data_IF_194403804057
#
_entry.id   IF_194403804057
#
_cell.length_a   1.000
_cell.length_b   1.000
_cell.length_c   1.000
_cell.angle_alpha   90.00
_cell.angle_beta   90.00
_cell.angle_gamma   90.00
#
_symmetry.space_group_name_H-M   'P 1'
#
loop_
_entity.id
_entity.type
_entity.pdbx_description
1 polymer ?
#
# COMPACT_ATOMS: atom_id res chain seq x y z
N UNK A 1 2.76 -9.08 -15.98
CA UNK A 1 3.03 -7.44 -15.18
C UNK A 1 3.67 -8.14 -13.90
N UNK A 2 4.55 -7.60 -13.32
CA UNK A 2 5.10 -7.75 -11.73
C UNK A 2 4.48 -7.24 -11.03
N UNK A 3 3.99 -7.87 -9.87
CA UNK A 3 3.32 -6.72 -8.62
C UNK A 3 4.60 -6.32 -6.93
N UNK A 4 3.82 -5.23 -6.98
CA UNK A 4 4.73 -4.67 -5.93
C UNK A 4 3.85 -4.24 -4.59
N UNK A 5 4.54 -4.45 -3.52
CA UNK A 5 3.73 -3.77 -2.33
C UNK A 5 4.59 -2.35 -2.10
N UNK A 6 3.43 -2.01 -1.76
CA UNK A 6 3.63 -0.25 -1.28
C UNK A 6 3.75 -0.28 -0.45
N UNK A 7 4.53 0.82 0.53
CA UNK A 7 4.83 0.63 2.17
C UNK A 7 4.34 2.58 2.32
N UNK A 8 3.44 2.71 2.45
CA UNK A 8 3.73 5.07 3.42
C UNK A 8 4.26 4.52 4.40
N UNK A 9 5.37 5.65 4.50
CA UNK A 9 5.85 5.68 5.74
C UNK A 9 5.66 7.46 5.89
N UNK A 10 5.93 7.47 7.51
CA UNK A 10 5.72 8.50 8.12
C UNK A 10 6.29 9.21 9.47
N UNK A 11 6.34 10.19 9.91
CA UNK A 11 7.04 10.23 11.35
C UNK A 11 5.93 10.08 12.13
N UNK A 12 4.53 10.17 11.62
CA UNK A 12 3.40 10.49 12.89
C UNK A 12 2.81 9.10 12.44
N UNK A 13 2.53 8.25 13.63
CA UNK A 13 1.35 7.11 13.38
C UNK A 13 0.30 7.33 12.73
N UNK A 14 -0.66 6.18 12.14
CA UNK A 14 -1.81 6.53 11.04
C UNK A 14 -2.71 7.08 12.49
N UNK A 15 -3.14 6.60 13.35
CA UNK A 15 -4.08 6.74 14.12
C UNK A 15 -4.24 8.19 14.67
N UNK A 16 -3.07 8.25 14.43
CA UNK A 16 -2.38 10.17 15.60
C UNK A 16 -2.89 10.98 14.46
N UNK A 17 -2.45 10.86 13.13
CA UNK A 17 -3.19 11.60 11.45
C UNK A 17 -4.82 11.59 11.72
N UNK A 18 -5.39 10.31 11.70
CA UNK A 18 -6.57 10.12 11.68
C UNK A 18 -7.48 11.07 12.85
N UNK A 19 -7.09 10.59 13.89
CA UNK A 19 -7.46 11.47 15.44
C UNK A 19 -7.32 13.11 15.36
N UNK A 20 -6.63 13.57 14.53
CA UNK A 20 -6.40 14.77 14.19
C UNK A 20 -7.52 15.55 13.10
N UNK A 21 -8.09 14.59 12.21
CA UNK A 21 -8.53 15.29 10.89
C UNK A 21 -9.85 15.63 11.44
N UNK A 22 -10.41 16.97 10.83
CA UNK A 22 -11.36 17.48 11.19
C UNK A 22 -13.00 16.35 10.14
N UNK A 23 -13.89 16.48 10.09
CA UNK A 23 -14.56 15.52 8.99
C UNK A 23 -14.31 15.67 7.91
N UNK A 24 -14.13 17.72 7.62
CA UNK A 24 -13.83 18.13 5.94
C UNK A 24 -12.51 17.80 5.30
N UNK A 25 -11.61 17.80 6.26
CA UNK A 25 -10.06 17.03 5.90
C UNK A 25 -10.17 15.63 5.80
N UNK A 26 -10.79 14.49 6.78
CA UNK A 26 -11.43 13.45 6.30
C UNK A 26 -11.95 13.40 4.99
N UNK A 27 -12.22 14.05 4.27
CA UNK A 27 -13.45 13.48 3.31
C UNK A 27 -12.82 13.96 1.92
N UNK A 28 -11.96 15.21 2.22
CA UNK A 28 -10.59 15.92 1.38
C UNK A 28 -9.82 14.90 1.02
N UNK A 29 -9.50 13.99 1.85
CA UNK A 29 -8.20 13.10 1.93
C UNK A 29 -8.72 11.96 1.62
N UNK A 30 -10.10 11.02 1.79
CA UNK A 30 -10.50 10.41 0.77
C UNK A 30 -10.97 10.47 -0.63
N UNK A 31 -11.37 11.71 -0.82
CA UNK A 31 -11.47 12.55 -2.38
C UNK A 31 -10.27 12.36 -3.12
N UNK A 32 -9.59 12.00 -2.45
CA UNK A 32 -8.32 12.52 -2.93
C UNK A 32 -7.44 10.99 -3.42
N UNK A 33 -7.40 10.11 -2.45
CA UNK A 33 -7.51 8.82 -2.32
C UNK A 33 -8.35 8.30 -4.05
N UNK A 34 -9.65 8.44 -3.44
CA UNK A 34 -10.64 7.64 -4.41
C UNK A 34 -9.90 8.51 -6.20
N UNK A 35 -9.48 9.62 -6.35
CA UNK A 35 -9.27 10.08 -7.64
C UNK A 35 -7.72 9.46 -8.09
N UNK A 36 -6.98 9.34 -6.95
CA UNK A 36 -5.78 8.90 -7.20
C UNK A 36 -5.85 7.59 -7.98
N UNK A 37 -7.14 6.59 -7.21
CA UNK A 37 -7.28 5.18 -7.01
C UNK A 37 -7.77 5.16 -8.93
N UNK A 38 -8.38 6.18 -9.38
CA UNK A 38 -9.00 6.33 -10.42
C UNK A 38 -8.33 6.57 -11.33
N UNK A 39 -7.32 7.13 -11.81
CA UNK A 39 -6.40 7.61 -12.40
C UNK A 39 -5.31 6.37 -12.71
N UNK A 40 -5.01 5.49 -11.50
CA UNK A 40 -4.15 4.41 -11.59
C UNK A 40 -4.87 3.06 -12.12
N UNK A 41 -5.89 3.21 -12.06
CA UNK A 41 -7.22 2.38 -12.56
C UNK A 41 -6.51 0.77 -12.78
N UNK A 42 -6.15 0.68 -13.89
CA UNK A 42 -5.85 -1.47 -13.56
C UNK A 42 -4.51 -1.74 -13.38
N UNK A 43 -3.65 -0.96 -12.93
CA UNK A 43 -2.50 -0.17 -12.07
C UNK A 43 -2.58 -1.28 -10.27
N UNK A 44 -3.85 -0.82 -9.54
CA UNK A 44 -4.16 -1.31 -8.42
C UNK A 44 -4.62 -2.92 -8.63
N UNK A 45 -3.63 -3.14 -8.02
CA UNK A 45 -4.28 -5.05 -7.68
C UNK A 45 -5.41 -4.76 -5.87
N UNK A 46 -4.90 -4.04 -5.01
CA UNK A 46 -5.30 -4.02 -3.84
C UNK A 46 -5.14 -1.96 -3.20
N UNK A 47 -6.06 -1.47 -3.18
CA UNK A 47 -5.98 -0.57 -3.12
C UNK A 47 -5.43 -0.29 -1.44
N UNK A 48 -5.19 -0.78 -0.39
CA UNK A 48 -4.95 -1.47 0.68
C UNK A 48 -5.50 -0.65 1.65
N UNK A 49 -4.76 -0.04 3.14
CA UNK A 49 -5.38 -0.22 3.71
C UNK A 49 -4.11 1.09 5.31
N UNK A 50 -4.54 1.91 5.60
CA UNK A 50 -3.51 2.54 6.61
C UNK A 50 -3.72 1.59 7.75
N UNK A 51 -2.57 1.38 7.97
CA UNK A 51 -1.67 0.33 9.10
C UNK A 51 -1.05 1.07 10.80
N UNK A 52 -1.61 0.22 11.91
CA UNK A 52 -0.81 1.18 12.54
C UNK A 52 0.24 -0.41 12.83
N UNK A 53 1.31 -0.20 13.95
CA UNK A 53 2.29 -0.76 14.87
C UNK A 53 1.38 -1.31 15.63
N UNK A 54 1.57 -3.44 15.74
CA UNK A 54 0.96 -4.01 16.92
C UNK A 54 1.94 -4.54 17.25
N UNK A 55 1.56 -5.11 18.77
CA UNK A 55 2.77 -5.76 19.84
C UNK A 55 3.60 -5.15 19.81
N UNK A 56 4.79 -5.50 19.77
CA UNK A 56 6.11 -4.98 19.81
C UNK A 56 6.78 -4.59 18.40
N UNK A 57 6.13 -4.13 17.40
CA UNK A 57 5.95 -3.89 16.40
C UNK A 57 6.29 -2.21 16.53
N UNK A 58 7.80 -2.17 16.05
CA UNK A 58 7.98 -0.39 15.98
C UNK A 58 8.39 -0.18 14.45
N UNK A 59 8.06 0.63 13.79
CA UNK A 59 8.16 0.62 12.10
C UNK A 59 7.62 2.41 12.04
N UNK A 60 8.17 2.96 10.74
CA UNK A 60 7.27 4.24 9.78
C UNK A 60 6.42 3.91 9.45
N UNK A 61 5.97 2.59 8.84
CA UNK A 61 4.86 1.74 8.05
C UNK A 61 3.51 3.01 8.53
N UNK A 62 2.72 3.13 7.68
CA UNK A 62 1.38 3.85 7.82
C UNK A 62 0.60 3.38 6.93
N UNK A 63 0.50 2.56 6.60
CA UNK A 63 -0.18 2.39 5.00
C UNK A 63 0.51 1.41 3.91
N UNK A 64 -0.53 0.65 3.21
CA UNK A 64 0.06 -0.32 1.94
C UNK A 64 -1.29 0.06 1.16
N UNK A 65 -0.21 -0.13 -0.07
CA UNK A 65 -1.56 -0.30 -1.47
C UNK A 65 -0.23 -1.86 -2.46
N UNK A 66 -1.16 -2.61 -3.36
CA UNK A 66 -0.31 -3.91 -4.15
C UNK A 66 -1.10 -3.06 -4.82
N UNK A 67 0.17 -2.58 -6.46
CA UNK A 67 0.29 -2.43 -7.63
C UNK A 67 0.51 -3.15 -8.64
N UNK A 68 0.55 -3.31 -9.70
CA UNK A 68 1.07 -4.01 -10.71
C UNK A 68 1.58 -3.35 -11.99
N UNK A 69 2.74 -3.56 -12.48
CA UNK A 69 3.26 -2.96 -13.97
C UNK A 69 4.38 -4.06 -14.74
N UNK A 70 4.89 -3.33 -15.85
CA UNK A 70 5.71 -4.34 -16.12
C UNK A 70 6.98 -4.10 -15.60
N UNK A 71 7.46 -2.86 -15.35
CA UNK A 71 8.76 -2.17 -14.54
C UNK A 71 8.15 -1.72 -12.79
N UNK A 72 9.61 -1.58 -12.15
CA UNK A 72 9.47 -0.40 -11.30
C UNK A 72 9.61 0.98 -11.33
N UNK A 73 9.87 1.57 -12.55
CA UNK A 73 9.79 3.03 -13.57
C UNK A 73 8.13 3.17 -13.94
N UNK A 74 7.42 2.40 -14.09
CA UNK A 74 5.98 2.55 -14.28
C UNK A 74 5.24 2.56 -12.87
N UNK A 75 6.11 2.06 -11.64
CA UNK A 75 5.28 2.36 -10.26
C UNK A 75 5.70 3.65 -9.90
N UNK A 76 6.80 3.88 -9.79
CA UNK A 76 7.86 5.26 -9.75
C UNK A 76 6.64 6.19 -10.22
N UNK A 77 6.48 6.26 -11.31
CA UNK A 77 5.60 7.18 -12.03
C UNK A 77 3.89 7.46 -11.30
N UNK A 78 3.59 6.16 -11.15
CA UNK A 78 2.14 5.74 -10.56
C UNK A 78 2.14 6.64 -9.27
N UNK A 79 3.29 5.82 -8.10
CA UNK A 79 3.39 6.53 -7.01
C UNK A 79 3.35 7.89 -6.40
N UNK A 80 4.38 8.71 -7.79
CA UNK A 80 4.43 10.19 -7.32
C UNK A 80 2.86 11.20 -7.37
N UNK A 81 2.19 10.60 -7.77
CA UNK A 81 0.59 11.23 -7.62
C UNK A 81 0.26 10.87 -6.58
N UNK A 82 1.11 9.86 -5.45
CA UNK A 82 0.02 9.28 -4.44
C UNK A 82 -0.49 10.58 -3.66
N UNK A 83 -1.07 10.57 -2.43
CA UNK A 83 -1.68 11.62 -1.67
C UNK A 83 -0.77 11.75 -0.16
N UNK A 84 -0.20 10.28 0.00
CA UNK A 84 0.39 10.09 1.07
C UNK A 84 1.80 11.27 0.73
N UNK A 85 2.07 11.44 -0.37
CA UNK A 85 3.41 11.91 -0.72
C UNK A 85 3.51 13.29 -0.70
N UNK A 86 2.39 14.54 -0.23
CA UNK A 86 2.12 15.39 0.42
C UNK A 86 2.05 15.85 1.37
N UNK A 87 2.41 14.70 2.62
CA UNK A 87 2.42 15.24 3.68
C UNK A 87 3.90 15.36 4.01
N UNK A 88 3.76 16.39 5.30
CA UNK A 88 5.57 16.15 5.48
C UNK A 88 6.18 15.09 6.03
N UNK A 89 7.34 14.72 6.12
CA UNK A 89 8.25 13.79 6.14
C UNK A 89 7.71 12.38 5.45
N UNK A 90 6.51 12.43 4.86
CA UNK A 90 6.31 11.13 4.19
C UNK A 90 6.95 10.45 3.49
N UNK A 91 7.16 9.02 3.18
CA UNK A 91 8.03 8.43 2.30
C UNK A 91 7.36 7.49 1.50
N UNK A 92 7.32 6.36 0.76
CA UNK A 92 6.91 5.38 -0.26
C UNK A 92 8.52 4.26 0.19
N UNK A 93 7.91 2.77 0.34
CA UNK A 93 8.86 1.82 0.04
C UNK A 93 8.35 0.85 -0.96
N UNK A 94 8.82 0.88 -2.05
CA UNK A 94 8.60 -0.21 -3.07
C UNK A 94 9.09 -1.46 -3.22
N UNK A 95 8.27 -3.07 -2.30
CA UNK A 95 8.93 -4.14 -2.50
C UNK A 95 8.46 -4.92 -3.80
N UNK A 96 8.79 -5.45 -4.44
CA UNK A 96 9.03 -6.37 -5.59
C UNK A 96 8.36 -7.61 -5.42
N UNK A 97 7.05 -8.12 -5.54
CA UNK A 97 6.89 -9.27 -5.30
C UNK A 97 7.91 -10.86 -5.92
N UNK A 98 8.05 -11.39 -5.18
CA UNK A 98 8.92 -12.65 -5.77
C UNK A 98 8.79 -14.05 -5.54
N UNK A 99 8.67 -14.50 -6.85
CA UNK A 99 7.68 -16.13 -7.14
C UNK A 99 8.62 -16.99 -6.09
N UNK A 100 8.51 -18.01 -5.78
CA UNK A 100 8.55 -18.87 -5.13
C UNK A 100 9.54 -19.92 -6.15
N UNK A 101 10.97 -20.62 -6.41
CA UNK A 101 11.30 -21.58 -7.10
C UNK A 101 10.22 -22.30 -7.56
N UNK A 102 9.76 -22.62 -8.72
CA UNK A 102 8.89 -23.45 -8.72
C UNK A 102 7.07 -23.31 -8.46
N UNK A 103 6.69 -22.46 -8.26
CA UNK A 103 5.29 -22.22 -7.84
C UNK A 103 5.03 -20.72 -8.41
N UNK A 104 3.91 -20.56 -8.79
CA UNK A 104 3.09 -18.98 -9.04
C UNK A 104 2.95 -18.66 -7.55
N UNK A 105 2.76 -17.39 -7.69
CA UNK A 105 1.82 -16.66 -6.47
C UNK A 105 0.64 -17.29 -5.84
N UNK A 106 -0.11 -17.89 -6.76
CA UNK A 106 -1.31 -18.23 -6.86
C UNK A 106 -1.69 -19.64 -6.16
N UNK A 107 -0.51 -20.42 -6.55
CA UNK A 107 -0.14 -21.66 -5.89
C UNK A 107 0.28 -21.41 -4.68
N UNK A 108 0.79 -20.53 -4.12
CA UNK A 108 1.86 -19.98 -3.24
C UNK A 108 0.42 -20.09 -1.61
N UNK A 109 -0.63 -19.20 -2.21
CA UNK A 109 -1.42 -18.97 -1.52
C UNK A 109 -2.43 -19.36 -1.03
N UNK A 110 -2.72 -20.74 -2.21
CA UNK A 110 -4.06 -21.66 -2.48
C UNK A 110 -3.13 -22.60 -1.54
N UNK A 111 -1.93 -23.07 -1.14
CA UNK A 111 -1.32 -24.05 -0.64
C UNK A 111 -1.43 -23.41 1.07
N UNK A 112 -1.22 -22.31 1.07
CA UNK A 112 -1.69 -21.30 2.51
C UNK A 112 -2.89 -21.92 3.11
N UNK A 113 -3.59 -21.63 1.94
CA UNK A 113 -4.84 -22.45 2.59
C UNK A 113 -5.18 -23.28 3.34
N UNK A 114 -5.00 -24.35 1.91
CA UNK A 114 -4.91 -25.37 2.37
C UNK A 114 -4.18 -25.81 3.87
N UNK A 115 -2.95 -25.78 3.59
CA UNK A 115 -2.44 -25.97 4.91
C UNK A 115 -2.89 -25.70 6.14
N UNK A 116 -3.76 -24.57 6.00
CA UNK A 116 -4.72 -23.98 7.23
C UNK A 116 -5.66 -24.41 8.11
N UNK A 117 -6.04 -25.25 6.92
CA UNK A 117 -7.30 -26.71 6.85
C UNK A 117 -7.52 -27.75 7.85
N UNK A 118 -6.25 -27.89 7.97
CA UNK A 118 -5.50 -29.18 8.50
C UNK A 118 -5.30 -28.73 9.79
#
# INVERSE_FOLDING_TARGET
MKKYLILNTSPTPAREEFGKASPEQAKSGLDAWNAWAKKAGSAIVELGAPLADAGATRSRVTGFSILQAGSVSEIEQIVKDNPHQKMPGAGIEIHEFVDVPGMSRDQTSKRELDYSRQ
#
